data_IF_373888207051
#
_entry.id   IF_373888207051
#
_cell.length_a   1.000
_cell.length_b   1.000
_cell.length_c   1.000
_cell.angle_alpha   90.00
_cell.angle_beta   90.00
_cell.angle_gamma   90.00
#
_symmetry.space_group_name_H-M   'P 1'
#
loop_
_entity.id
_entity.type
_entity.pdbx_description
1 polymer ?
#
# COMPACT_ATOMS: atom_id res chain seq x y z
N UNK A 1 -12.16 -15.61 -23.29
CA UNK A 1 -13.29 -14.37 -23.12
C UNK A 1 -13.22 -14.48 -21.40
N UNK A 2 -13.09 -13.15 -20.19
CA UNK A 2 -13.02 -13.19 -19.06
C UNK A 2 -14.32 -13.24 -18.66
N UNK A 3 -14.80 -14.18 -17.61
CA UNK A 3 -16.29 -13.63 -16.72
C UNK A 3 -15.93 -14.09 -15.47
N UNK A 4 -16.58 -12.59 -14.61
CA UNK A 4 -16.17 -12.75 -13.53
C UNK A 4 -17.59 -13.47 -12.80
N UNK A 5 -17.70 -14.63 -12.01
CA UNK A 5 -18.92 -14.58 -10.94
C UNK A 5 -18.72 -14.38 -9.86
N UNK A 6 -19.59 -14.04 -8.95
CA UNK A 6 -19.76 -13.88 -7.38
C UNK A 6 -20.55 -14.54 -6.68
N UNK A 7 -19.27 -15.32 -5.68
CA UNK A 7 -19.56 -15.98 -4.87
C UNK A 7 -19.83 -15.99 -3.24
N UNK A 8 -19.71 -16.59 -2.50
CA UNK A 8 -19.58 -16.50 -1.26
C UNK A 8 -18.76 -17.19 -0.36
N UNK A 9 -17.58 -17.21 0.60
CA UNK A 9 -16.89 -18.07 0.96
C UNK A 9 -17.22 -18.26 2.46
N UNK A 10 -17.48 -20.44 2.44
CA UNK A 10 -17.65 -20.36 3.12
C UNK A 10 -17.42 -22.11 3.57
N UNK A 11 -16.28 -21.65 4.53
CA UNK A 11 -15.22 -22.06 4.99
C UNK A 11 -14.12 -22.29 3.41
N UNK A 12 -13.81 -23.45 3.30
CA UNK A 12 -12.68 -23.83 2.04
C UNK A 12 -13.06 -24.03 0.86
N UNK A 13 -14.74 -23.38 1.24
CA UNK A 13 -15.27 -23.59 -0.75
C UNK A 13 -16.15 -22.21 -0.89
N UNK A 14 -15.81 -21.78 -2.18
CA UNK A 14 -16.98 -20.86 -2.63
C UNK A 14 -18.13 -21.19 -3.48
N UNK A 15 -19.21 -20.73 -2.42
CA UNK A 15 -20.73 -20.90 -3.06
C UNK A 15 -20.93 -19.97 -4.05
N UNK A 16 -21.66 -20.04 -5.18
CA UNK A 16 -22.39 -19.49 -6.06
C UNK A 16 -23.88 -19.75 -6.05
N UNK A 17 -24.47 -18.99 -5.79
CA UNK A 17 -26.58 -19.31 -5.77
C UNK A 17 -26.83 -19.41 -7.16
N UNK A 18 -26.34 -18.07 -7.40
CA UNK A 18 -27.70 -17.19 -8.92
C UNK A 18 -26.61 -17.64 -10.33
N UNK A 19 -26.01 -18.84 -10.27
CA UNK A 19 -24.92 -18.61 -11.65
C UNK A 19 -25.03 -20.23 -11.52
N UNK A 20 -25.30 -20.90 -12.79
CA UNK A 20 -24.65 -22.21 -13.34
C UNK A 20 -23.63 -22.87 -13.53
N UNK A 21 -22.80 -23.02 -13.19
CA UNK A 21 -21.20 -23.69 -12.94
C UNK A 21 -20.90 -24.58 -13.81
N UNK A 22 -22.20 -25.39 -14.67
CA UNK A 22 -21.69 -26.50 -15.50
C UNK A 22 -21.42 -26.11 -17.49
N UNK A 23 -21.40 -24.92 -17.03
CA UNK A 23 -20.89 -24.47 -18.34
C UNK A 23 -19.98 -23.87 -18.46
N UNK A 24 -18.72 -24.10 -17.20
CA UNK A 24 -17.38 -23.89 -16.68
C UNK A 24 -16.90 -24.90 -16.38
N UNK A 25 -17.11 -25.68 -16.72
CA UNK A 25 -16.47 -27.46 -15.97
C UNK A 25 -15.54 -27.60 -16.82
N UNK A 26 -14.31 -28.01 -16.23
CA UNK A 26 -13.13 -27.68 -16.03
C UNK A 26 -12.22 -26.68 -16.65
N UNK A 27 -12.80 -25.50 -16.43
CA UNK A 27 -12.05 -24.42 -16.59
C UNK A 27 -11.20 -24.15 -15.05
N UNK A 28 -9.90 -23.78 -15.64
CA UNK A 28 -9.00 -23.16 -13.78
C UNK A 28 -9.49 -21.67 -13.91
N UNK A 29 -10.02 -21.18 -13.07
CA UNK A 29 -10.01 -20.16 -11.54
C UNK A 29 -9.24 -19.27 -11.15
N UNK A 30 -9.64 -18.41 -11.10
CA UNK A 30 -8.50 -17.56 -10.14
C UNK A 30 -9.83 -17.05 -8.81
N UNK A 31 -9.80 -17.18 -7.79
CA UNK A 31 -10.13 -16.57 -6.76
C UNK A 31 -9.97 -15.30 -6.14
N UNK A 32 -10.99 -14.22 -6.55
CA UNK A 32 -10.81 -12.69 -5.93
C UNK A 32 -11.45 -12.32 -4.40
N UNK A 33 -10.73 -12.14 -3.49
CA UNK A 33 -11.79 -11.41 -2.37
C UNK A 33 -12.07 -10.05 -2.72
N UNK A 34 -13.26 -9.62 -2.87
CA UNK A 34 -13.62 -8.39 -3.16
C UNK A 34 -14.26 -7.56 -1.82
N UNK A 35 -13.75 -6.69 -1.08
CA UNK A 35 -14.07 -5.79 0.24
C UNK A 35 -13.55 -6.91 1.23
N UNK A 36 -12.48 -7.94 0.72
CA UNK A 36 -12.00 -7.82 2.39
C UNK A 36 -10.94 -7.34 3.15
N UNK A 37 -10.90 -6.65 4.33
CA UNK A 37 -10.49 -5.58 5.07
C UNK A 37 -8.91 -6.37 5.22
N UNK A 38 -8.05 -5.89 4.44
CA UNK A 38 -7.10 -5.84 4.33
C UNK A 38 -6.54 -5.10 5.74
N UNK A 39 -6.00 -5.90 6.98
CA UNK A 39 -5.11 -5.03 7.75
C UNK A 39 -3.79 -4.55 6.69
N UNK A 40 -4.49 -3.24 7.16
CA UNK A 40 -3.19 -2.57 6.07
C UNK A 40 -2.14 -2.25 7.27
N UNK A 41 -1.33 -3.77 6.64
CA UNK A 41 0.01 -3.69 7.48
C UNK A 41 0.93 -2.00 7.16
N UNK A 42 0.85 -1.39 8.30
CA UNK A 42 1.08 0.14 8.18
C UNK A 42 2.26 0.28 7.67
N UNK A 43 2.89 0.32 6.58
CA UNK A 43 4.18 0.37 5.95
C UNK A 43 4.41 1.38 6.88
N UNK A 44 5.63 0.98 7.78
CA UNK A 44 6.19 2.35 8.48
C UNK A 44 6.79 2.86 7.46
N UNK A 45 6.33 4.39 7.34
CA UNK A 45 7.01 5.82 6.24
C UNK A 45 8.24 5.58 6.76
N UNK A 46 9.46 5.54 6.14
CA UNK A 46 10.25 6.15 6.36
C UNK A 46 10.26 7.44 5.58
N UNK A 47 10.20 8.47 6.71
CA UNK A 47 10.01 9.91 6.29
C UNK A 47 11.80 10.40 6.11
N UNK A 48 12.60 9.95 6.23
CA UNK A 48 13.99 10.17 6.09
C UNK A 48 14.66 9.85 4.58
N UNK A 49 14.11 9.39 4.05
CA UNK A 49 14.07 8.96 2.72
C UNK A 49 14.43 9.52 1.78
N UNK A 50 13.21 10.40 1.90
CA UNK A 50 12.90 11.82 1.09
C UNK A 50 13.89 13.23 1.80
N UNK A 51 14.46 12.87 2.56
CA UNK A 51 15.70 14.24 3.23
C UNK A 51 16.61 14.00 2.32
N UNK A 52 16.96 15.15 1.68
CA UNK A 52 18.17 15.30 1.16
C UNK A 52 19.27 15.59 1.83
N UNK A 53 20.15 14.74 2.35
CA UNK A 53 21.28 15.26 3.87
C UNK A 53 21.83 16.62 3.37
N UNK A 54 22.33 17.94 3.76
CA UNK A 54 22.88 18.82 3.35
C UNK A 54 24.07 18.89 4.31
N UNK A 55 25.03 19.66 4.45
CA UNK A 55 25.62 19.84 5.44
C UNK A 55 25.17 20.96 6.24
N UNK A 56 23.84 21.40 6.13
CA UNK A 56 23.67 23.08 6.74
C UNK A 56 22.54 22.03 7.48
N UNK A 57 21.92 21.18 6.87
CA UNK A 57 20.80 20.68 7.49
C UNK A 57 21.84 19.90 9.04
N UNK A 58 22.58 19.52 8.78
CA UNK A 58 23.37 18.51 9.87
C UNK A 58 23.70 19.14 11.39
N UNK A 59 24.50 20.52 11.19
CA UNK A 59 24.45 21.37 12.27
C UNK A 59 23.59 22.68 11.72
N UNK A 60 22.35 22.74 12.36
CA UNK A 60 21.23 23.85 12.05
C UNK A 60 22.05 24.77 12.71
N UNK A 61 22.04 24.35 14.03
CA UNK A 61 22.27 25.46 14.96
C UNK A 61 23.57 26.38 14.92
N UNK A 62 24.79 25.47 14.55
CA UNK A 62 25.62 26.66 13.61
C UNK A 62 25.76 27.38 12.55
N UNK A 63 25.13 26.83 11.79
CA UNK A 63 24.78 27.63 10.56
C UNK A 63 23.78 29.16 11.21
N UNK A 64 22.66 28.79 12.04
CA UNK A 64 22.03 29.82 11.91
C UNK A 64 23.06 30.61 13.00
N UNK A 65 23.76 30.31 14.01
CA UNK A 65 25.18 31.59 14.38
C UNK A 65 25.78 31.77 13.75
N UNK A 66 26.27 31.11 12.71
CA UNK A 66 27.23 31.87 11.61
C UNK A 66 26.43 32.92 11.05
N UNK A 67 25.70 32.81 10.14
CA UNK A 67 24.64 33.33 9.64
C UNK A 67 24.26 34.81 10.56
N UNK A 68 24.16 34.63 11.68
CA UNK A 68 23.28 35.50 12.60
C UNK A 68 24.86 36.44 12.71
N UNK A 69 25.68 36.29 13.41
CA UNK A 69 27.23 36.83 13.13
C UNK A 69 28.24 37.75 12.34
N UNK A 70 27.36 36.96 11.23
CA UNK A 70 28.12 37.53 9.50
C UNK A 70 26.86 38.76 9.22
N UNK A 71 25.95 38.86 9.93
CA UNK A 71 25.02 39.73 9.45
C UNK A 71 24.81 40.86 10.49
N UNK A 72 25.98 41.25 11.28
CA UNK A 72 25.69 42.48 12.11
C UNK A 72 27.05 43.43 11.62
N UNK A 73 27.62 42.98 10.56
CA UNK A 73 28.47 44.01 9.93
C UNK A 73 27.34 45.71 9.60
#
# INVERSE_FOLDING_TARGET
MLAAVKGVIKGNTVVVENEDLQDYEGVEVVVTLLDYPREKIKKEVDWDSFVIPSERGQDVDGYMKEMRENDRL
#
